data_IF_267162836530
#
_entry.id   IF_267162836530
#
_cell.length_a   1.000
_cell.length_b   1.000
_cell.length_c   1.000
_cell.angle_alpha   90.00
_cell.angle_beta   90.00
_cell.angle_gamma   90.00
#
_symmetry.space_group_name_H-M   'P 1'
#
loop_
_entity.id
_entity.type
_entity.pdbx_description
1 polymer ?
#
# COMPACT_ATOMS: atom_id res chain seq x y z
N UNK A 1 10.24 -12.22 14.03
CA UNK A 1 11.99 -11.80 13.84
C UNK A 1 12.10 -10.88 13.05
N UNK A 2 13.09 -9.68 13.84
CA UNK A 2 13.34 -8.60 13.20
C UNK A 2 13.25 -8.20 12.22
N UNK A 3 13.06 -7.61 11.26
CA UNK A 3 13.48 -6.85 10.09
C UNK A 3 14.39 -6.25 9.94
N UNK A 4 15.97 -6.77 10.38
CA UNK A 4 16.54 -5.88 10.51
C UNK A 4 17.07 -4.94 9.51
N UNK A 5 17.18 -3.75 9.73
CA UNK A 5 17.74 -2.48 8.05
C UNK A 5 18.48 -2.95 7.51
N UNK A 6 18.32 -3.55 6.27
CA UNK A 6 19.38 -3.59 5.36
C UNK A 6 20.21 -2.68 4.61
N UNK A 7 20.79 -1.95 5.31
CA UNK A 7 22.19 -1.37 4.75
C UNK A 7 22.79 -1.92 4.47
N UNK A 8 23.10 -2.08 2.91
CA UNK A 8 24.41 -2.64 2.50
C UNK A 8 25.18 -3.05 3.34
N UNK A 9 25.78 -4.38 3.80
CA UNK A 9 26.96 -4.81 4.52
C UNK A 9 28.32 -4.28 3.73
N UNK A 10 28.69 -2.90 3.37
CA UNK A 10 30.01 -2.94 2.70
C UNK A 10 31.37 -3.40 3.64
N UNK A 11 32.42 -3.89 2.29
CA UNK A 11 33.40 -4.85 2.87
C UNK A 11 34.28 -3.49 3.81
N UNK A 12 34.31 -2.02 3.79
CA UNK A 12 35.13 -1.57 4.46
C UNK A 12 35.83 -1.35 3.97
N UNK A 13 36.75 -2.15 2.85
CA UNK A 13 37.49 -1.43 1.28
C UNK A 13 36.93 -0.28 0.21
N UNK A 14 36.51 0.60 0.07
CA UNK A 14 36.20 1.38 -0.49
C UNK A 14 36.38 1.55 -1.71
N UNK A 15 37.62 1.16 -1.80
CA UNK A 15 37.74 1.26 -3.66
C UNK A 15 37.05 -0.25 -3.74
N UNK A 16 37.31 -1.70 -2.88
CA UNK A 16 36.81 -2.27 -3.67
C UNK A 16 34.90 -2.79 -3.54
N UNK A 17 34.46 -1.67 -2.62
CA UNK A 17 32.91 -1.34 -2.97
C UNK A 17 32.71 -0.66 -3.52
N UNK A 18 33.58 0.33 -4.70
CA UNK A 18 32.67 1.25 -5.50
C UNK A 18 33.22 0.13 -6.83
N UNK A 19 34.52 -0.63 -7.16
CA UNK A 19 34.65 -1.52 -7.85
C UNK A 19 33.46 -2.58 -8.33
N UNK A 20 32.82 -3.10 -6.99
CA UNK A 20 31.56 -3.87 -6.92
C UNK A 20 30.37 -3.38 -7.70
N UNK A 21 30.03 -1.75 -7.15
CA UNK A 21 28.96 -1.30 -7.69
C UNK A 21 29.11 -1.23 -8.81
N UNK A 22 30.55 -0.62 -9.75
CA UNK A 22 30.64 -0.44 -11.11
C UNK A 22 30.57 -1.55 -12.16
N UNK A 23 30.80 -2.79 -11.40
CA UNK A 23 31.07 -4.10 -12.07
C UNK A 23 29.06 -4.30 -11.82
N UNK A 24 28.43 -3.90 -11.10
CA UNK A 24 27.00 -4.50 -11.18
C UNK A 24 26.18 -3.28 -11.86
N UNK A 25 26.71 -2.18 -11.89
CA UNK A 25 25.99 -1.50 -12.95
C UNK A 25 26.09 -2.04 -14.62
N UNK A 26 26.96 -2.18 -14.54
CA UNK A 26 27.89 -2.69 -16.12
C UNK A 26 27.04 -3.96 -16.58
N UNK A 27 26.86 -4.63 -15.57
CA UNK A 27 25.90 -5.82 -15.86
C UNK A 27 24.76 -5.89 -15.61
N UNK A 28 24.27 -5.44 -14.99
CA UNK A 28 22.62 -5.04 -14.85
C UNK A 28 21.77 -3.94 -15.57
N UNK A 29 22.10 -2.93 -15.42
CA UNK A 29 21.70 -1.76 -15.83
C UNK A 29 22.28 -1.40 -17.59
N UNK A 30 23.49 -2.01 -17.84
CA UNK A 30 23.87 -1.86 -18.97
C UNK A 30 24.04 -3.06 -20.07
N UNK A 31 23.48 -4.26 -19.37
CA UNK A 31 23.42 -5.22 -19.42
C UNK A 31 24.69 -5.62 -20.18
N UNK A 32 25.70 -5.52 -20.00
CA UNK A 32 27.13 -5.76 -20.57
C UNK A 32 27.09 -7.25 -20.18
N UNK A 33 27.64 -8.30 -21.24
CA UNK A 33 28.40 -9.36 -20.56
C UNK A 33 29.32 -9.43 -19.27
N UNK A 34 30.05 -10.13 -18.90
CA UNK A 34 31.02 -10.50 -18.14
C UNK A 34 32.47 -10.36 -18.96
N UNK A 35 32.25 -10.89 -19.95
CA UNK A 35 33.31 -11.13 -20.90
C UNK A 35 33.95 -9.56 -21.67
N UNK A 36 32.91 -8.33 -21.49
CA UNK A 36 32.96 -7.17 -22.24
C UNK A 36 33.44 -6.66 -20.92
N UNK A 37 32.58 -6.32 -19.46
CA UNK A 37 33.00 -5.79 -18.49
C UNK A 37 34.49 -6.30 -17.56
N UNK A 38 35.18 -7.49 -18.54
CA UNK A 38 36.58 -7.89 -18.21
C UNK A 38 37.11 -7.35 -18.84
N UNK A 39 37.17 -7.05 -19.98
CA UNK A 39 37.79 -6.19 -20.98
C UNK A 39 37.81 -4.33 -20.33
N UNK A 40 37.00 -4.06 -20.10
CA UNK A 40 36.76 -2.55 -19.32
C UNK A 40 37.17 -2.75 -18.55
N UNK A 41 37.21 -3.26 -17.35
CA UNK A 41 37.47 -2.96 -16.10
C UNK A 41 39.07 -3.89 -15.96
N UNK A 42 39.88 -4.13 -16.66
CA UNK A 42 40.90 -5.05 -16.74
C UNK A 42 40.88 -6.53 -15.42
N UNK A 43 39.59 -6.52 -15.03
CA UNK A 43 39.52 -7.75 -14.26
C UNK A 43 39.40 -9.32 -15.08
N UNK A 44 39.50 -10.02 -14.42
CA UNK A 44 39.27 -11.16 -15.17
C UNK A 44 37.82 -11.51 -14.98
N UNK A 45 36.99 -12.48 -15.99
CA UNK A 45 35.96 -12.88 -15.91
C UNK A 45 35.85 -13.80 -14.49
N UNK A 46 36.54 -14.53 -14.27
CA UNK A 46 36.30 -15.31 -12.29
C UNK A 46 36.02 -13.78 -11.17
N UNK A 47 37.20 -12.92 -11.39
CA UNK A 47 36.54 -11.42 -10.72
C UNK A 47 35.44 -10.71 -10.48
N UNK A 48 35.15 -10.41 -12.20
CA UNK A 48 33.75 -10.25 -12.50
C UNK A 48 32.93 -11.32 -11.85
N UNK A 49 32.27 -12.35 -11.95
CA UNK A 49 31.62 -13.15 -11.39
C UNK A 49 31.33 -13.54 -9.91
N UNK A 50 32.95 -12.97 -9.51
CA UNK A 50 33.14 -12.99 -8.06
C UNK A 50 32.42 -12.35 -7.35
N UNK A 51 32.57 -10.77 -8.43
CA UNK A 51 32.54 -9.10 -7.57
C UNK A 51 30.46 -9.13 -7.77
N UNK A 52 30.05 -9.71 -8.75
CA UNK A 52 28.49 -9.73 -9.20
C UNK A 52 28.02 -10.66 -7.53
N UNK A 53 28.39 -11.74 -7.13
CA UNK A 53 27.96 -12.18 -6.02
C UNK A 53 28.31 -11.67 -4.98
N UNK A 54 29.71 -11.22 -5.01
CA UNK A 54 29.40 -10.23 -3.37
C UNK A 54 28.35 -9.25 -3.28
N UNK A 55 28.24 -8.35 -4.38
CA UNK A 55 27.44 -7.24 -4.79
C UNK A 55 26.09 -7.83 -4.05
N UNK A 56 25.18 -9.21 -4.60
CA UNK A 56 24.27 -9.64 -3.93
C UNK A 56 24.44 -10.34 -2.57
N UNK A 57 25.38 -10.59 -2.20
CA UNK A 57 25.42 -11.51 -0.65
C UNK A 57 25.52 -9.94 -0.02
N UNK A 58 26.19 -8.70 -0.60
CA UNK A 58 26.26 -7.54 0.83
C UNK A 58 25.01 -6.40 0.31
N UNK A 59 24.02 -7.21 -0.32
CA UNK A 59 22.77 -6.50 -0.85
C UNK A 59 22.78 -4.86 -1.37
N UNK A 60 23.79 -5.09 -2.47
CA UNK A 60 24.12 -3.92 -3.73
C UNK A 60 23.27 -4.23 -4.17
N UNK A 61 23.31 -5.60 -4.64
CA UNK A 61 22.10 -5.97 -5.95
C UNK A 61 21.32 -6.72 -5.05
N UNK A 62 19.92 -6.33 -5.47
CA UNK A 62 18.88 -7.40 -5.38
C UNK A 62 18.29 -7.25 -6.29
N UNK A 63 18.16 -9.13 -6.10
CA UNK A 63 17.21 -9.75 -7.26
C UNK A 63 16.18 -10.44 -6.37
N UNK A 64 15.10 -10.12 -6.91
CA UNK A 64 13.54 -10.48 -6.36
C UNK A 64 12.65 -11.09 -7.78
N UNK A 65 13.41 -12.55 -7.31
CA UNK A 65 12.74 -13.81 -8.82
C UNK A 65 11.28 -13.36 -8.46
N UNK A 66 10.54 -12.54 -9.59
CA UNK A 66 9.16 -12.59 -9.23
C UNK A 66 8.67 -14.14 -9.72
N UNK A 67 8.43 -15.39 -9.32
CA UNK A 67 7.35 -15.99 -9.75
C UNK A 67 6.19 -15.76 -10.44
N UNK A 68 5.73 -15.57 -11.78
CA UNK A 68 4.60 -15.11 -12.17
C UNK A 68 3.60 -15.49 -11.21
N UNK A 69 3.64 -15.39 -10.60
CA UNK A 69 2.01 -15.39 -9.35
C UNK A 69 0.96 -15.81 -10.08
N UNK A 70 0.57 -16.77 -10.46
CA UNK A 70 -0.70 -17.11 -11.11
C UNK A 70 -1.60 -16.44 -11.00
N UNK A 71 -2.42 -15.46 -11.72
CA UNK A 71 -3.61 -14.61 -11.53
C UNK A 71 -4.51 -15.75 -11.83
N UNK A 72 -6.11 -15.74 -10.99
CA UNK A 72 -6.41 -16.95 -11.45
C UNK A 72 -8.17 -15.82 -12.15
N UNK A 73 -8.09 -15.91 -13.17
CA UNK A 73 -8.99 -15.45 -13.87
C UNK A 73 -10.43 -15.99 -14.08
N UNK A 74 -10.81 -17.13 -13.47
CA UNK A 74 -11.89 -17.59 -12.97
C UNK A 74 -12.13 -16.83 -11.89
N UNK A 75 -11.67 -16.79 -10.55
CA UNK A 75 -11.75 -15.79 -9.99
C UNK A 75 -11.98 -14.38 -9.74
N UNK A 76 -11.20 -14.21 -10.83
CA UNK A 76 -11.56 -12.01 -11.00
C UNK A 76 -12.61 -12.04 -11.74
N UNK A 77 -13.21 -12.88 -12.62
CA UNK A 77 -14.56 -12.42 -13.80
C UNK A 77 -15.60 -13.09 -12.50
N UNK A 78 -15.51 -13.90 -11.18
CA UNK A 78 -16.59 -14.33 -10.67
C UNK A 78 -16.96 -13.60 -9.40
N UNK A 79 -15.41 -12.72 -9.22
CA UNK A 79 -15.78 -11.49 -8.11
C UNK A 79 -16.47 -9.78 -9.08
N UNK A 80 -15.76 -9.84 -10.16
CA UNK A 80 -15.93 -8.84 -11.28
C UNK A 80 -17.64 -8.83 -11.71
N UNK A 81 -18.48 -10.11 -12.19
CA UNK A 81 -19.95 -9.75 -11.90
C UNK A 81 -20.81 -10.00 -10.86
N UNK A 82 -20.16 -10.59 -9.61
CA UNK A 82 -20.76 -10.70 -8.51
C UNK A 82 -20.92 -9.33 -7.99
N UNK A 83 -20.15 -8.43 -7.63
CA UNK A 83 -19.97 -7.25 -6.89
C UNK A 83 -19.81 -6.01 -8.05
N UNK A 84 -19.82 -6.04 -8.77
CA UNK A 84 -19.95 -5.12 -10.03
C UNK A 84 -18.65 -4.34 -9.81
N UNK A 85 -17.31 -5.17 -9.90
CA UNK A 85 -16.38 -4.61 -10.06
C UNK A 85 -15.39 -4.28 -11.27
N UNK A 86 -14.96 -3.02 -11.12
CA UNK A 86 -14.17 -2.50 -12.81
C UNK A 86 -13.05 -3.44 -12.85
N UNK A 87 -12.36 -3.67 -11.67
CA UNK A 87 -11.01 -5.36 -11.72
C UNK A 87 -11.03 -5.84 -10.75
N UNK A 88 -10.73 -6.63 -10.76
CA UNK A 88 -10.39 -8.00 -9.54
C UNK A 88 -8.63 -8.51 -10.23
N UNK A 89 -7.57 -8.28 -9.17
CA UNK A 89 -6.04 -9.18 -8.80
C UNK A 89 -6.58 -10.12 -8.11
N UNK A 90 -6.56 -11.51 -8.59
CA UNK A 90 -6.57 -12.37 -7.82
C UNK A 90 -5.33 -13.17 -7.88
N UNK A 91 -4.42 -13.32 -7.05
CA UNK A 91 -3.25 -14.28 -6.82
C UNK A 91 -3.24 -16.02 -6.02
N UNK A 92 -3.22 -16.65 -6.61
CA UNK A 92 -2.68 -17.87 -5.99
C UNK A 92 -1.46 -17.99 -5.24
N UNK A 93 -1.46 -18.04 -3.81
CA UNK A 93 -0.23 -17.72 -3.30
C UNK A 93 -0.57 -18.51 -1.31
N UNK A 94 0.64 -18.76 -0.94
CA UNK A 94 0.61 -18.85 0.34
C UNK A 94 0.07 -17.88 0.77
N UNK A 95 0.13 -18.26 2.62
CA UNK A 95 -0.66 -17.23 3.24
C UNK A 95 0.78 -16.24 3.66
N UNK A 96 2.02 -16.93 3.88
CA UNK A 96 2.93 -16.32 4.59
C UNK A 96 3.64 -15.44 3.48
N UNK A 97 3.41 -15.34 2.08
CA UNK A 97 3.75 -14.51 1.36
C UNK A 97 2.90 -13.58 0.18
N UNK A 98 1.41 -13.74 1.19
CA UNK A 98 0.07 -13.28 0.37
C UNK A 98 0.32 -11.69 -0.17
N UNK A 99 0.48 -11.30 1.49
CA UNK A 99 1.04 -9.49 1.72
C UNK A 99 1.95 -9.00 -0.07
N UNK A 100 3.13 -9.80 0.18
CA UNK A 100 4.12 -9.80 -0.56
C UNK A 100 3.75 -9.30 -1.85
N UNK A 101 3.19 -10.58 -2.49
CA UNK A 101 2.43 -11.01 -4.02
C UNK A 101 1.28 -10.10 -4.32
N UNK A 102 0.56 -9.99 -3.30
CA UNK A 102 -0.88 -9.29 -3.87
C UNK A 102 -0.23 -7.75 -3.77
N UNK A 103 0.26 -7.08 -2.77
CA UNK A 103 0.98 -5.37 -2.96
C UNK A 103 2.26 -5.21 -4.25
N UNK A 104 2.72 -6.27 -4.40
CA UNK A 104 3.35 -6.14 -6.21
C UNK A 104 2.20 -6.04 -7.14
N UNK A 105 1.21 -7.28 -7.04
CA UNK A 105 0.48 -7.08 -8.36
C UNK A 105 -0.03 -5.73 -7.87
N UNK A 106 -0.57 -5.32 -7.20
CA UNK A 106 -1.69 -3.82 -7.02
C UNK A 106 -0.61 -2.83 -8.01
N UNK A 107 1.13 -2.71 -7.06
CA UNK A 107 1.94 -1.72 -7.62
C UNK A 107 1.54 -1.93 -9.02
N UNK A 108 1.92 -2.92 -9.40
CA UNK A 108 2.29 -3.08 -11.19
C UNK A 108 0.63 -2.36 -11.92
N UNK A 109 -0.25 -3.20 -11.31
CA UNK A 109 -1.86 -2.62 -11.88
C UNK A 109 -1.65 -0.96 -11.87
N UNK A 110 -1.24 -0.25 -10.40
CA UNK A 110 -1.40 1.21 -10.68
C UNK A 110 -0.46 2.06 -11.32
N UNK A 111 1.16 1.05 -12.20
CA UNK A 111 1.92 1.80 -12.57
C UNK A 111 1.54 1.65 -14.34
N UNK A 112 0.73 0.69 -14.58
CA UNK A 112 0.33 0.47 -16.13
C UNK A 112 -0.98 1.18 -16.18
N UNK A 113 -1.61 1.97 -14.71
CA UNK A 113 -2.99 2.60 -15.54
C UNK A 113 -3.02 3.20 -16.73
N UNK A 114 -4.20 3.20 -17.21
CA UNK A 114 -4.45 4.25 -18.61
C UNK A 114 -5.83 5.09 -18.89
N UNK A 115 -5.89 6.33 -18.80
CA UNK A 115 -4.62 7.38 -19.09
C UNK A 115 -4.24 7.47 -17.33
N UNK A 116 -2.62 7.40 -17.41
CA UNK A 116 -1.86 7.87 -16.44
C UNK A 116 -2.54 9.10 -15.40
N UNK A 117 -3.40 9.04 -14.17
CA UNK A 117 -3.92 10.42 -13.45
C UNK A 117 -2.92 11.46 -13.17
N UNK A 118 -2.81 12.44 -13.37
CA UNK A 118 -2.28 13.63 -12.60
C UNK A 118 -2.08 13.65 -11.19
N UNK A 119 -3.39 12.88 -10.89
CA UNK A 119 -3.29 13.25 -9.11
C UNK A 119 -4.42 11.83 -8.53
N UNK A 120 -3.63 11.46 -7.95
CA UNK A 120 -4.10 10.20 -7.38
C UNK A 120 -4.03 10.48 -5.65
N UNK A 121 -4.92 9.82 -4.68
CA UNK A 121 -5.42 9.51 -3.59
C UNK A 121 -4.54 8.26 -2.81
N UNK A 122 -3.96 8.47 -1.78
CA UNK A 122 -3.28 7.22 -0.57
C UNK A 122 -3.95 7.26 0.39
N UNK A 123 -4.28 6.29 1.45
CA UNK A 123 -4.26 6.03 2.38
C UNK A 123 -2.90 5.77 3.16
N UNK A 124 -3.04 5.78 4.48
CA UNK A 124 -1.39 5.30 5.47
C UNK A 124 -2.15 4.08 5.65
N UNK A 125 -0.55 3.17 6.10
CA UNK A 125 -0.64 1.58 6.34
C UNK A 125 0.53 0.61 6.27
N UNK A 126 0.74 -0.52 6.68
CA UNK A 126 1.40 -1.44 6.38
C UNK A 126 1.54 -2.14 5.15
N UNK A 127 0.24 -2.60 4.59
CA UNK A 127 0.13 -3.04 3.39
C UNK A 127 0.42 -1.78 2.03
N UNK A 128 0.36 -0.23 2.11
CA UNK A 128 0.23 0.74 1.00
C UNK A 128 1.47 0.65 1.60
N UNK A 129 2.35 0.96 2.90
CA UNK A 129 4.02 0.74 2.98
C UNK A 129 4.50 0.03 2.10
N UNK A 130 4.24 -1.61 2.38
CA UNK A 130 4.84 -2.38 1.84
C UNK A 130 4.50 -2.37 -0.14
N UNK A 131 3.38 -2.00 0.00
CA UNK A 131 3.38 -1.54 -1.50
C UNK A 131 3.87 -0.32 -2.42
N UNK A 132 4.43 0.38 -2.12
CA UNK A 132 5.38 1.17 -2.04
C UNK A 132 6.29 0.92 -2.46
N UNK A 133 7.06 -0.29 -2.12
CA UNK A 133 8.70 -0.92 -2.39
C UNK A 133 8.61 -1.13 -3.86
N UNK A 134 7.20 -1.65 -4.13
CA UNK A 134 6.94 -2.26 -5.67
C UNK A 134 6.72 -1.45 -6.95
N UNK A 135 6.63 0.22 -6.14
CA UNK A 135 6.47 1.23 -7.38
C UNK A 135 8.19 1.16 -8.35
N UNK A 136 7.70 1.04 -9.58
CA UNK A 136 8.62 1.60 -10.42
C UNK A 136 9.40 2.41 -10.51
N UNK A 137 10.46 3.01 -10.83
CA UNK A 137 11.04 4.32 -10.57
C UNK A 137 10.25 5.03 -12.13
N UNK A 138 10.11 6.36 -11.53
CA UNK A 138 9.43 7.17 -12.62
C UNK A 138 7.83 6.68 -12.94
N UNK A 139 6.84 5.71 -12.63
CA UNK A 139 6.10 4.97 -12.81
C UNK A 139 5.06 6.25 -13.21
N UNK A 140 5.21 7.20 -12.78
CA UNK A 140 4.40 8.43 -12.97
C UNK A 140 5.22 9.84 -12.98
N UNK A 141 5.67 10.13 -14.02
CA UNK A 141 6.38 11.47 -13.63
C UNK A 141 5.20 12.70 -13.15
N UNK A 142 5.80 13.18 -12.42
CA UNK A 142 5.16 14.67 -11.97
C UNK A 142 4.06 14.55 -11.29
N UNK A 143 3.67 13.06 -10.75
CA UNK A 143 1.85 13.26 -10.67
C UNK A 143 1.74 13.36 -8.99
N UNK A 144 1.15 14.19 -8.39
CA UNK A 144 0.81 14.46 -7.22
C UNK A 144 -0.26 13.46 -6.47
N UNK A 145 0.38 13.38 -5.50
CA UNK A 145 -0.18 12.17 -4.67
C UNK A 145 -0.67 12.97 -3.43
N UNK A 146 -2.15 12.68 -3.32
CA UNK A 146 -2.25 13.15 -1.92
C UNK A 146 -2.72 12.39 -0.97
N UNK A 147 -2.56 12.67 0.33
CA UNK A 147 -2.61 11.84 1.50
C UNK A 147 -4.42 11.90 2.18
N UNK A 148 -5.46 10.63 1.79
CA UNK A 148 -6.55 10.76 1.62
C UNK A 148 -7.28 10.93 3.21
N UNK A 149 -6.26 10.57 4.23
CA UNK A 149 -6.57 10.98 5.55
C UNK A 149 -5.74 11.27 6.38
N UNK A 150 -6.11 11.65 7.65
CA UNK A 150 -4.91 12.60 8.52
C UNK A 150 -4.02 11.30 8.74
N UNK A 151 -2.72 12.25 9.58
CA UNK A 151 -1.75 11.78 10.28
C UNK A 151 -1.79 10.46 11.04
N UNK A 152 -1.06 9.79 11.25
CA UNK A 152 -0.95 8.60 12.42
C UNK A 152 -0.12 9.19 13.31
N UNK A 153 -0.24 8.99 14.77
CA UNK A 153 0.70 9.62 15.37
C UNK A 153 2.22 9.23 16.05
N UNK A 154 2.86 9.18 15.26
CA UNK A 154 4.21 8.88 15.02
C UNK A 154 5.23 8.26 16.23
N UNK A 155 4.78 9.07 17.46
CA UNK A 155 5.21 8.25 19.05
C UNK A 155 5.78 7.15 19.45
N UNK A 156 4.67 6.31 18.39
CA UNK A 156 4.73 4.69 19.02
C UNK A 156 5.34 3.88 17.66
N UNK A 157 5.90 4.27 16.69
CA UNK A 157 6.85 3.62 15.74
C UNK A 157 8.12 4.07 15.97
N UNK A 158 9.28 3.74 15.85
CA UNK A 158 10.89 3.20 15.83
C UNK A 158 11.54 3.79 14.92
N UNK A 159 10.59 3.98 13.48
CA UNK A 159 11.53 4.41 12.21
C UNK A 159 10.63 6.00 12.10
N UNK A 160 11.70 6.29 11.22
CA UNK A 160 11.19 7.40 10.72
C UNK A 160 10.23 7.50 9.75
N UNK A 161 8.83 7.23 9.94
CA UNK A 161 7.46 7.14 9.10
C UNK A 161 8.09 8.20 7.98
N UNK A 162 8.53 7.53 6.69
CA UNK A 162 8.29 8.36 5.17
C UNK A 162 7.22 8.18 4.86
N UNK A 163 5.94 9.31 5.00
CA UNK A 163 4.50 8.97 4.74
C UNK A 163 4.44 8.30 3.55
N UNK A 164 3.47 7.01 3.51
CA UNK A 164 3.22 6.83 2.30
C UNK A 164 3.02 7.38 0.75
N UNK A 165 2.32 8.71 0.78
CA UNK A 165 2.15 9.49 -0.13
C UNK A 165 3.92 10.30 -0.60
N UNK A 166 4.66 10.42 0.47
CA UNK A 166 5.70 10.54 0.09
C UNK A 166 6.94 9.54 -0.71
N UNK A 167 6.50 8.38 -0.39
CA UNK A 167 7.36 7.28 -1.35
C UNK A 167 6.62 7.08 -2.13
N UNK A 168 5.37 6.94 -3.08
CA UNK A 168 4.76 7.04 -4.01
C UNK A 168 4.91 8.07 -5.04
N UNK A 169 5.46 9.34 -4.17
CA UNK A 169 5.33 10.37 -4.74
C UNK A 169 7.02 9.99 -5.33
N UNK A 170 7.59 10.32 -4.93
CA UNK A 170 9.48 9.80 -4.90
C UNK A 170 9.82 9.16 -5.61
N UNK A 171 9.01 7.64 -5.77
CA UNK A 171 9.16 7.05 -6.82
C UNK A 171 8.81 7.41 -8.15
N UNK A 172 7.84 7.99 -8.24
CA UNK A 172 7.27 8.69 -9.44
C UNK A 172 7.93 10.35 -9.96
N UNK A 173 9.05 10.77 -9.54
CA UNK A 173 9.73 11.85 -8.90
C UNK A 173 8.41 12.95 -9.22
N UNK A 174 7.29 12.66 -8.74
CA UNK A 174 6.28 13.60 -8.64
C UNK A 174 5.93 14.29 -7.04
N UNK A 175 5.15 15.00 -6.51
CA UNK A 175 5.19 15.70 -5.43
C UNK A 175 3.57 15.12 -4.25
N UNK A 176 4.18 15.26 -3.03
CA UNK A 176 3.36 14.79 -1.87
C UNK A 176 2.38 15.80 -1.42
N UNK A 177 1.61 15.94 -1.50
CA UNK A 177 0.14 16.39 -0.55
C UNK A 177 -0.03 15.87 0.46
N UNK A 178 0.19 16.43 1.44
CA UNK A 178 -0.18 15.96 2.66
C UNK A 178 -1.39 16.57 3.41
N UNK A 179 -2.27 16.00 4.64
CA UNK A 179 -3.36 16.20 5.54
C UNK A 179 -2.77 16.09 6.78
N UNK A 180 -1.90 17.56 7.37
CA UNK A 180 -1.16 17.70 8.39
C UNK A 180 -2.77 17.67 9.81
N UNK A 181 -2.97 17.01 9.95
CA UNK A 181 -4.36 17.14 10.70
C UNK A 181 -4.36 15.24 11.80
N UNK A 182 -4.65 15.02 12.99
CA UNK A 182 -4.37 13.58 13.39
C UNK A 182 -5.91 13.35 12.32
N UNK A 183 -5.58 11.86 12.15
CA UNK A 183 -6.62 10.83 11.19
C UNK A 183 -8.07 11.19 12.22
N UNK A 184 -8.18 10.53 13.70
CA UNK A 184 -9.50 10.79 14.40
C UNK A 184 -9.24 12.14 15.50
N UNK A 185 -9.74 13.10 15.92
CA UNK A 185 -9.79 13.89 16.59
C UNK A 185 -10.95 13.66 17.92
N UNK A 186 -10.11 14.61 19.11
CA UNK A 186 -11.07 14.42 20.29
C UNK A 186 -12.46 14.55 20.22
N UNK A 187 -13.07 15.94 19.94
CA UNK A 187 -14.12 16.38 19.44
C UNK A 187 -14.56 16.96 18.01
N UNK A 188 -16.14 16.51 17.88
CA UNK A 188 -16.66 16.77 16.31
C UNK A 188 -16.77 18.13 16.01
N UNK A 189 -16.66 19.37 17.30
CA UNK A 189 -16.08 20.44 16.74
C UNK A 189 -15.02 20.99 15.93
N UNK A 190 -13.59 20.24 17.05
CA UNK A 190 -12.82 20.35 16.41
C UNK A 190 -12.41 19.89 15.14
N UNK A 191 -12.88 18.71 14.46
CA UNK A 191 -13.01 18.76 13.41
C UNK A 191 -13.81 19.17 12.56
N UNK A 192 -14.68 20.04 12.72
CA UNK A 192 -15.64 20.70 11.77
C UNK A 192 -14.19 22.32 11.72
N UNK A 193 -14.19 22.65 13.00
CA UNK A 193 -13.33 24.32 12.23
C UNK A 193 -11.99 23.33 11.71
N UNK A 194 -11.12 22.68 11.59
CA UNK A 194 -10.19 22.33 10.79
C UNK A 194 -10.88 21.79 9.40
N UNK A 195 -11.60 22.06 8.92
CA UNK A 195 -12.18 21.41 7.77
C UNK A 195 -12.77 22.85 7.05
N UNK A 196 -13.04 23.80 7.92
CA UNK A 196 -13.16 25.00 7.60
C UNK A 196 -11.73 25.96 7.34
N UNK A 197 -10.53 25.23 7.69
CA UNK A 197 -9.31 25.87 7.48
C UNK A 197 -9.31 26.00 5.93
N UNK A 198 -9.11 27.32 5.55
CA UNK A 198 -8.64 26.60 3.87
C UNK A 198 -7.72 26.41 3.48
N UNK A 199 -6.45 26.04 4.64
CA UNK A 199 -5.16 24.57 3.95
C UNK A 199 -5.97 23.32 3.58
N UNK A 200 -6.28 22.90 5.12
CA UNK A 200 -7.03 21.55 5.37
C UNK A 200 -8.48 21.55 4.10
N UNK A 201 -9.06 22.58 3.83
CA UNK A 201 -10.14 22.16 2.94
C UNK A 201 -9.55 21.96 1.93
N UNK A 202 -8.41 22.61 1.35
CA UNK A 202 -7.89 22.64 -0.35
C UNK A 202 -7.41 21.03 -0.62
N UNK A 203 -6.46 20.24 0.66
CA UNK A 203 -5.93 19.46 0.96
C UNK A 203 -7.34 18.19 0.71
N UNK A 204 -8.08 18.62 1.61
CA UNK A 204 -9.37 17.68 1.38
C UNK A 204 -9.97 17.42 -0.24
N UNK A 205 -10.21 18.83 -0.63
CA UNK A 205 -11.02 18.85 -1.94
C UNK A 205 -9.74 17.72 -2.88
N UNK A 206 -8.42 18.15 -2.84
CA UNK A 206 -7.90 17.27 -3.60
C UNK A 206 -7.50 15.69 -3.15
N UNK A 207 -8.14 15.49 -2.52
CA UNK A 207 -8.61 14.24 -1.86
C UNK A 207 -10.30 13.88 -2.57
N UNK A 208 -11.01 14.31 -2.86
CA UNK A 208 -11.94 14.25 -3.32
C UNK A 208 -11.85 14.11 -4.88
N UNK A 209 -10.87 15.22 -5.77
CA UNK A 209 -10.71 14.88 -7.11
C UNK A 209 -10.06 14.12 -7.64
N UNK A 210 -9.12 13.48 -7.06
CA UNK A 210 -8.41 12.27 -7.37
C UNK A 210 -9.05 11.20 -7.41
N UNK A 211 -9.14 11.24 -9.34
CA UNK A 211 -9.86 10.20 -9.85
C UNK A 211 -9.27 8.75 -8.90
N UNK A 212 -7.82 8.87 -8.70
CA UNK A 212 -7.65 7.00 -7.98
C UNK A 212 -7.82 6.99 -6.34
N UNK A 213 -8.11 6.06 -5.67
CA UNK A 213 -7.70 6.56 -4.14
C UNK A 213 -6.80 4.68 -4.27
N UNK A 214 -6.18 4.87 -3.80
CA UNK A 214 -5.49 3.42 -3.44
C UNK A 214 -5.38 4.02 -1.34
N UNK A 215 -6.16 2.12 -1.14
CA UNK A 215 -5.97 2.03 0.28
C UNK A 215 -6.05 0.65 0.71
N UNK A 216 -6.16 0.50 2.05
CA UNK A 216 -5.88 -0.81 2.44
C UNK A 216 -7.59 -1.12 3.38
N UNK A 217 -7.84 -1.89 3.27
CA UNK A 217 -8.71 -2.55 4.81
C UNK A 217 -8.16 -2.74 6.14
N UNK A 218 -8.13 -1.81 7.70
CA UNK A 218 -7.81 -2.56 8.48
C UNK A 218 -8.90 -3.51 9.26
N UNK A 219 -7.79 -3.56 10.01
CA UNK A 219 -8.40 -5.66 10.91
C UNK A 219 -9.40 -4.52 12.18
N UNK A 220 -10.08 -5.63 12.90
CA UNK A 220 -10.32 -4.72 14.00
C UNK A 220 -9.36 -5.88 15.18
N UNK A 221 -8.89 -5.11 15.59
CA UNK A 221 -7.84 -6.03 16.38
C UNK A 221 -7.02 -5.21 17.56
N UNK A 222 -6.07 -5.65 18.85
CA UNK A 222 -5.33 -5.31 19.30
C UNK A 222 -3.72 -4.92 18.79
N UNK A 223 -3.81 -5.31 17.27
CA UNK A 223 -2.78 -5.12 16.53
C UNK A 223 -2.69 -4.32 15.43
N UNK A 224 -3.93 -3.60 15.39
CA UNK A 224 -4.39 -2.75 14.48
C UNK A 224 -3.38 -1.04 14.54
N UNK A 225 -3.00 -0.69 13.10
CA UNK A 225 -2.42 0.43 13.76
C UNK A 225 -3.16 1.36 13.85
N UNK A 226 -4.42 1.48 14.14
CA UNK A 226 -5.33 2.58 14.95
C UNK A 226 -4.73 2.37 16.45
N UNK A 227 -4.74 1.43 16.87
CA UNK A 227 -4.54 0.37 18.48
C UNK A 227 -3.17 0.98 18.79
N UNK A 228 -1.95 0.94 17.66
CA UNK A 228 -0.59 0.86 18.33
C UNK A 228 -0.62 2.60 18.08
N UNK A 229 -1.24 3.12 17.15
CA UNK A 229 -1.01 5.03 17.62
C UNK A 229 -1.76 5.39 18.40
N UNK A 230 -2.27 4.74 19.25
CA UNK A 230 -3.33 5.58 20.29
C UNK A 230 -4.46 6.57 20.15
N UNK A 231 -5.01 5.99 18.48
CA UNK A 231 -6.01 6.21 17.88
C UNK A 231 -7.50 5.64 19.12
N UNK A 232 -7.49 4.43 18.77
CA UNK A 232 -8.81 3.86 19.88
C UNK A 232 -7.36 3.09 20.59
N UNK A 233 -8.52 3.07 21.94
CA UNK A 233 -8.10 2.44 23.03
C UNK A 233 -8.58 0.68 22.92
N UNK A 234 -8.57 0.32 24.02
CA UNK A 234 -8.87 -1.46 24.26
C UNK A 234 -10.54 -1.39 24.65
N UNK A 235 -11.12 -0.08 25.35
CA UNK A 235 -12.51 -0.05 25.84
C UNK A 235 -13.70 0.37 24.58
N UNK A 236 -12.93 0.67 23.66
CA UNK A 236 -13.41 1.06 22.47
C UNK A 236 -13.14 -0.07 21.63
N UNK A 237 -11.98 -0.50 21.22
CA UNK A 237 -12.41 -1.66 20.08
C UNK A 237 -13.23 -2.80 20.58
N UNK A 238 -13.49 -2.69 22.35
CA UNK A 238 -14.48 -3.72 22.41
C UNK A 238 -15.81 -3.46 22.44
N UNK A 239 -16.24 -2.12 21.97
CA UNK A 239 -17.54 -1.16 21.78
C UNK A 239 -17.43 -1.68 20.50
N UNK A 240 -16.69 -1.31 19.45
CA UNK A 240 -16.87 -1.47 17.65
C UNK A 240 -17.14 -2.82 17.98
N UNK A 241 -16.30 -3.83 18.51
CA UNK A 241 -16.70 -5.56 18.51
C UNK A 241 -18.50 -5.22 18.77
N UNK A 242 -18.86 -5.16 20.21
CA UNK A 242 -19.83 -5.34 20.35
C UNK A 242 -21.35 -4.33 19.57
N UNK A 243 -20.56 -3.57 18.81
CA UNK A 243 -21.57 -2.95 17.91
C UNK A 243 -21.87 -3.44 16.46
N UNK A 244 -20.66 -4.81 16.26
CA UNK A 244 -20.95 -5.46 15.25
C UNK A 244 -19.93 -4.74 13.83
N UNK A 245 -18.66 -3.94 14.16
CA UNK A 245 -17.52 -4.11 13.25
C UNK A 245 -16.80 -4.74 12.72
N UNK A 246 -16.30 -4.59 11.69
CA UNK A 246 -16.38 -5.73 10.87
C UNK A 246 -14.18 -5.04 10.58
N UNK A 247 -13.93 -3.92 10.53
CA UNK A 247 -13.08 -3.29 9.88
C UNK A 247 -13.31 -1.94 10.23
N UNK A 248 -12.04 -1.05 9.64
CA UNK A 248 -12.17 -0.02 9.01
C UNK A 248 -11.43 0.56 7.50
N UNK A 249 -11.94 1.50 7.21
CA UNK A 249 -11.72 2.09 6.08
C UNK A 249 -11.29 3.64 6.17
N UNK A 250 -9.86 3.59 6.28
CA UNK A 250 -8.99 5.26 6.67
C UNK A 250 -9.90 5.83 7.81
N UNK A 251 -9.82 4.98 9.16
CA UNK A 251 -10.09 5.29 10.34
C UNK A 251 -11.87 5.19 10.26
N UNK A 252 -12.60 4.79 9.70
CA UNK A 252 -13.67 4.78 9.74
C UNK A 252 -14.65 3.07 9.99
N UNK A 253 -15.05 2.74 11.12
CA UNK A 253 -15.28 1.27 11.04
C UNK A 253 -16.84 1.15 10.73
N UNK A 254 -16.54 0.10 10.14
CA UNK A 254 -17.95 -0.24 9.45
C UNK A 254 -18.65 -1.40 9.84
N UNK A 255 -19.70 -1.87 9.50
CA UNK A 255 -20.50 -3.15 9.83
C UNK A 255 -20.31 -3.89 8.71
N UNK A 256 -21.07 -5.26 8.47
CA UNK A 256 -21.80 -6.02 7.74
C UNK A 256 -22.34 -5.40 6.47
N UNK A 257 -22.77 -4.31 6.90
CA UNK A 257 -23.90 -3.24 5.67
C UNK A 257 -22.74 -2.62 5.01
N UNK A 258 -21.85 -1.92 5.67
CA UNK A 258 -21.01 -1.20 5.57
C UNK A 258 -21.03 0.04 6.13
N UNK A 259 -22.20 0.62 6.81
CA UNK A 259 -21.88 1.86 7.31
C UNK A 259 -21.49 1.52 8.32
N UNK A 260 -21.06 3.18 8.65
CA UNK A 260 -20.43 3.35 10.11
C UNK A 260 -21.33 3.00 11.23
N UNK A 261 -20.23 1.77 12.19
CA UNK A 261 -21.30 1.62 13.23
C UNK A 261 -21.06 2.46 14.88
N UNK A 262 -20.15 3.29 14.77
CA UNK A 262 -20.44 4.33 15.96
C UNK A 262 -20.54 5.68 14.97
N UNK A 263 -21.80 6.37 15.08
CA UNK A 263 -21.87 7.65 14.30
C UNK A 263 -20.77 8.76 14.97
N UNK A 264 -20.53 8.99 16.21
CA UNK A 264 -19.89 9.58 16.80
C UNK A 264 -18.42 9.52 16.88
N UNK A 265 -18.07 8.35 16.33
CA UNK A 265 -16.40 8.20 16.34
C UNK A 265 -16.35 8.61 14.82
N UNK A 266 -17.14 8.20 13.61
CA UNK A 266 -16.84 8.74 12.29
C UNK A 266 -17.22 10.11 11.91
N UNK A 267 -18.10 10.70 13.37
CA UNK A 267 -18.39 12.81 13.54
C UNK A 267 -17.00 13.37 13.48
N UNK A 268 -15.88 12.10 14.09
CA UNK A 268 -14.26 12.79 14.74
C UNK A 268 -13.22 12.22 13.93
N UNK A 269 -13.74 11.45 12.88
CA UNK A 269 -12.89 11.09 11.80
C UNK A 269 -12.43 12.07 10.77
N UNK A 270 -11.40 12.83 10.27
CA UNK A 270 -11.30 13.40 8.93
C UNK A 270 -10.36 13.04 8.15
N UNK A 271 -10.87 13.14 6.81
CA UNK A 271 -10.19 12.60 5.59
C UNK A 271 -11.80 12.44 4.72
N UNK A 272 -10.99 11.49 3.68
CA UNK A 272 -12.00 11.28 2.61
C UNK A 272 -13.29 10.58 3.23
N UNK A 273 -14.41 10.95 2.90
CA UNK A 273 -15.65 10.61 3.32
C UNK A 273 -15.89 8.58 2.22
N UNK A 274 -17.13 8.02 2.96
CA UNK A 274 -16.87 6.43 2.27
C UNK A 274 -17.60 6.68 0.81
N UNK A 275 -18.52 7.99 0.96
CA UNK A 275 -19.25 7.74 -0.04
C UNK A 275 -18.48 8.27 -1.32
N UNK A 276 -17.63 9.31 -0.98
CA UNK A 276 -16.44 9.62 -2.15
C UNK A 276 -16.07 8.03 -2.71
N UNK A 277 -15.84 7.40 -2.01
CA UNK A 277 -15.14 6.12 -2.84
C UNK A 277 -15.73 5.77 -3.79
N UNK A 278 -17.25 5.42 -3.60
CA UNK A 278 -18.15 5.22 -4.50
C UNK A 278 -18.02 5.88 -6.01
N UNK A 279 -17.96 7.40 -5.87
CA UNK A 279 -17.69 8.01 -6.81
C UNK A 279 -16.37 7.79 -7.37
N UNK A 280 -15.41 7.51 -7.23
CA UNK A 280 -13.98 7.20 -7.57
C UNK A 280 -13.67 6.41 -8.92
N UNK A 281 -13.28 6.62 -9.89
CA UNK A 281 -12.84 5.65 -11.33
C UNK A 281 -12.09 4.68 -10.75
N UNK A 282 -11.34 4.71 -10.03
CA UNK A 282 -10.73 3.75 -9.61
C UNK A 282 -10.37 3.68 -7.85
N UNK A 283 -11.23 3.16 -7.52
CA UNK A 283 -11.09 2.96 -5.78
C UNK A 283 -10.72 1.21 -5.87
N UNK A 284 -9.36 1.51 -5.25
CA UNK A 284 -8.34 0.13 -5.48
C UNK A 284 -8.39 -0.41 -3.99
N UNK A 285 -8.80 -1.02 -3.93
CA UNK A 285 -8.63 -1.76 -1.90
C UNK A 285 -6.95 -2.85 -2.50
N UNK A 286 -6.70 -2.59 -1.57
CA UNK A 286 -5.14 -3.71 -1.42
C UNK A 286 -5.04 -4.34 0.25
N UNK A 287 -5.40 -5.60 -0.56
CA UNK A 287 -5.72 -6.45 1.35
C UNK A 287 -5.52 -8.24 1.00
N UNK A 288 -4.84 -8.27 2.08
CA UNK A 288 -4.16 -10.03 2.57
C UNK A 288 -4.84 -10.43 3.61
N UNK A 289 -4.93 -11.40 3.55
CA UNK A 289 -5.38 -12.40 4.40
C UNK A 289 -6.64 -12.86 5.44
N UNK A 290 -6.95 -14.13 5.90
CA UNK A 290 -7.88 -14.58 6.32
C UNK A 290 -9.07 -13.28 7.59
N UNK A 291 -7.99 -12.63 7.74
CA UNK A 291 -8.37 -11.85 9.22
C UNK A 291 -9.19 -10.54 8.50
N UNK A 292 -8.81 -10.07 7.28
CA UNK A 292 -9.82 -9.21 6.30
C UNK A 292 -10.55 -9.90 5.97
N UNK A 293 -10.96 -10.66 5.78
CA UNK A 293 -12.43 -11.55 5.04
C UNK A 293 -13.53 -10.88 5.20
N UNK A 294 -14.01 -10.43 6.65
CA UNK A 294 -15.27 -9.85 6.62
C UNK A 294 -15.54 -8.26 6.07
N UNK A 295 -13.87 -7.51 6.46
CA UNK A 295 -14.01 -6.12 6.10
C UNK A 295 -13.96 -5.84 4.77
N UNK A 296 -13.29 -7.04 3.78
CA UNK A 296 -13.33 -6.89 2.59
C UNK A 296 -15.07 -7.66 2.08
N UNK A 297 -15.43 -8.17 2.49
CA UNK A 297 -16.90 -8.64 1.59
C UNK A 297 -17.78 -7.26 2.34
N UNK A 298 -17.88 -6.43 3.59
CA UNK A 298 -18.70 -5.45 3.43
C UNK A 298 -17.76 -4.23 2.53
N UNK A 299 -17.00 -4.04 2.34
CA UNK A 299 -16.73 -3.08 1.40
C UNK A 299 -16.96 -3.28 -0.08
N UNK A 300 -16.70 -4.51 -0.24
CA UNK A 300 -16.95 -4.97 -2.24
C UNK A 300 -18.72 -4.66 -1.91
N UNK A 301 -19.43 -4.95 -1.23
CA UNK A 301 -21.09 -5.20 -1.23
C UNK A 301 -21.61 -4.01 -1.31
N UNK A 302 -21.02 -3.14 -0.30
CA UNK A 302 -21.01 -1.37 -0.29
C UNK A 302 -20.86 -0.48 -1.18
N UNK A 303 -20.00 -1.02 -2.15
CA UNK A 303 -19.23 -0.31 -3.28
C UNK A 303 -18.19 0.54 -3.38
N UNK A 304 -17.57 0.16 -2.08
CA UNK A 304 -16.71 1.21 -1.59
C UNK A 304 -15.13 1.06 -2.89
N UNK A 305 -15.65 -0.32 -3.15
CA UNK A 305 -13.84 -0.72 -4.10
C UNK A 305 -14.45 -1.05 -5.53
N UNK A 306 -13.83 -0.43 -6.22
CA UNK A 306 -14.15 -0.46 -7.66
C UNK A 306 -12.99 -1.44 -8.43
N UNK A 307 -11.79 -1.61 -7.65
CA UNK A 307 -10.54 -2.41 -7.87
C UNK A 307 -10.33 -3.21 -6.79
N UNK A 308 -10.42 -4.49 -6.51
CA UNK A 308 -9.60 -5.33 -5.37
C UNK A 308 -8.46 -6.06 -6.13
N UNK A 309 -7.59 -6.14 -5.18
CA UNK A 309 -5.92 -6.72 -5.36
C UNK A 309 -6.11 -7.72 -3.82
N UNK A 310 -6.24 -8.85 -4.52
CA UNK A 310 -6.03 -9.74 -3.21
C UNK A 310 -5.98 -11.32 -3.14
N UNK A 311 -5.69 -12.62 -2.49
CA UNK A 311 -5.50 -13.87 -2.81
C UNK A 311 -6.09 -14.77 -2.66
N UNK A 312 -6.07 -15.57 -3.50
CA UNK A 312 -7.22 -16.47 -3.88
C UNK A 312 -8.05 -17.03 -2.65
N UNK A 313 -7.72 -17.14 -1.59
CA UNK A 313 -8.27 -17.51 -0.22
C UNK A 313 -9.55 -16.83 -0.05
N UNK A 314 -8.78 -15.41 -0.17
CA UNK A 314 -10.06 -14.18 0.22
C UNK A 314 -11.21 -14.35 -0.89
N UNK A 315 -10.63 -14.27 -1.85
CA UNK A 315 -11.60 -14.69 -3.51
C UNK A 315 -12.52 -15.45 -3.38
N UNK A 316 -11.93 -16.64 -2.86
CA UNK A 316 -13.24 -17.93 -3.00
C UNK A 316 -13.98 -17.59 -1.50
N UNK A 317 -13.62 -16.85 0.12
CA UNK A 317 -13.85 -16.87 0.83
C UNK A 317 -15.32 -16.14 0.46
N UNK A 318 -15.01 -14.44 -0.44
CA UNK A 318 -16.34 -13.64 -0.82
C UNK A 318 -17.38 -14.28 -1.79
N UNK A 319 -17.19 -15.39 -2.37
CA UNK A 319 -17.81 -15.83 -3.76
C UNK A 319 -18.87 -17.24 -3.27
N UNK A 320 -18.37 -17.28 -1.55
CA UNK A 320 -19.47 -18.62 -0.89
C UNK A 320 -19.89 -17.99 0.54
N UNK A 321 -19.96 -16.44 0.26
CA UNK A 321 -21.08 -15.97 1.62
C UNK A 321 -21.82 -15.69 1.39
N UNK A 322 -22.93 -15.64 0.01
CA UNK A 322 -23.77 -15.26 -0.51
C UNK A 322 -24.92 -16.50 -0.63
N UNK A 323 -25.02 -17.66 -0.39
CA UNK A 323 -25.83 -18.67 -0.37
C UNK A 323 -27.01 -18.76 0.78
N UNK A 324 -26.70 -17.39 1.48
CA UNK A 324 -28.33 -16.89 2.39
C UNK A 324 -29.05 -16.05 1.83
#
# INVERSE_FOLDING_TARGET
>A
MSAESLSPKLTGDSQRDDLMVQVAKLYFDLEKTQSEISKETGLTRWQVSRLLREARDCGVVRIDIVAHSARVPALEVALQRRFGLREALVLEVDDDDALNVVTQAAARYLCNLQPQPALIGVSWGRTLTKMAQWLVPRWNEGVNVVLLNGAINTRSAGEPNHNVAERFAQAARGQATLLPVPAILGHVHTRQALEQDPVIAQVMALGEQAPVAVFSLGELSDHSVLMESGYIDRPMLAELERLGAVGDIMGRFIGMDGEPVLPELDARTLGLRLSALREKPWSIAVCAGAHKHRIVHASVKAGYVSVLATEAATARYLLEQDHE
#
